data_IF_999893208764
#
_entry.id   IF_999893208764
#
_cell.length_a   1.000
_cell.length_b   1.000
_cell.length_c   1.000
_cell.angle_alpha   90.00
_cell.angle_beta   90.00
_cell.angle_gamma   90.00
#
_symmetry.space_group_name_H-M   'P 1'
#
loop_
_entity.id
_entity.type
_entity.pdbx_description
1 polymer ?
#
# COMPACT_ATOMS: atom_id res chain seq x y z
N UNK A 1 -47.52 0.09 69.80
CA UNK A 1 -48.33 1.07 69.08
C UNK A 1 -47.81 1.12 67.71
N UNK A 2 -47.91 1.04 66.92
CA UNK A 2 -47.80 0.69 65.43
C UNK A 2 -47.90 1.91 64.87
N UNK A 3 -46.46 2.76 64.59
CA UNK A 3 -45.93 3.54 63.74
C UNK A 3 -45.82 3.04 62.48
N UNK A 4 -47.06 3.21 61.48
CA UNK A 4 -47.21 3.53 59.73
C UNK A 4 -46.23 4.60 59.44
N UNK A 5 -45.10 4.90 59.34
CA UNK A 5 -44.33 5.31 58.75
C UNK A 5 -43.06 4.65 57.55
N UNK A 6 -43.07 3.43 57.82
CA UNK A 6 -42.55 2.74 56.51
C UNK A 6 -43.14 2.29 54.79
N UNK A 7 -43.88 2.94 54.65
CA UNK A 7 -44.91 2.41 53.71
C UNK A 7 -45.49 3.00 52.83
N UNK A 8 -44.37 4.39 52.89
CA UNK A 8 -44.75 5.42 51.85
C UNK A 8 -43.55 5.83 51.13
N UNK A 9 -42.66 5.76 51.47
CA UNK A 9 -41.26 5.51 51.00
C UNK A 9 -41.20 4.68 49.58
N UNK A 10 -41.90 3.13 49.46
CA UNK A 10 -41.60 2.38 48.35
C UNK A 10 -42.46 2.50 47.28
N UNK A 11 -43.78 3.87 47.50
CA UNK A 11 -44.13 3.67 46.14
C UNK A 11 -43.71 4.57 45.08
N UNK A 12 -43.01 5.59 45.47
CA UNK A 12 -42.43 6.42 44.01
C UNK A 12 -40.92 5.83 43.49
N UNK A 13 -40.68 5.00 43.54
CA UNK A 13 -39.52 3.86 43.00
C UNK A 13 -39.72 3.14 41.96
N UNK A 14 -40.90 2.70 41.35
CA UNK A 14 -41.69 2.23 40.34
C UNK A 14 -42.11 2.95 39.02
N UNK A 15 -42.07 4.15 38.87
CA UNK A 15 -42.47 5.04 37.86
C UNK A 15 -41.02 5.70 36.44
N UNK A 16 -39.91 4.82 37.19
CA UNK A 16 -38.77 5.26 35.92
C UNK A 16 -38.24 4.13 35.25
N UNK A 17 -38.94 2.77 34.95
CA UNK A 17 -38.94 1.32 34.12
C UNK A 17 -39.50 1.66 32.99
N UNK A 18 -39.71 2.59 32.39
CA UNK A 18 -40.37 3.11 30.88
C UNK A 18 -39.44 2.11 30.09
N UNK A 19 -39.61 0.90 30.25
CA UNK A 19 -38.91 0.24 28.38
C UNK A 19 -40.24 0.47 27.78
N UNK A 20 -40.04 0.98 26.93
CA UNK A 20 -40.80 1.34 26.10
C UNK A 20 -40.88 -0.24 25.12
N UNK A 21 -41.42 -1.25 25.63
CA UNK A 21 -41.72 -2.66 24.93
C UNK A 21 -42.76 -2.45 24.02
N UNK A 22 -42.26 -2.09 22.60
CA UNK A 22 -43.49 -2.45 21.52
C UNK A 22 -44.82 -3.40 21.68
N UNK A 23 -44.50 -4.54 22.63
CA UNK A 23 -45.32 -5.55 22.80
C UNK A 23 -46.73 -4.97 23.96
N UNK A 24 -46.24 -3.74 24.89
CA UNK A 24 -47.17 -3.19 25.93
C UNK A 24 -48.34 -2.49 25.51
N UNK A 25 -48.51 -2.22 24.18
CA UNK A 25 -49.83 -1.98 23.53
C UNK A 25 -50.85 -2.72 22.87
N UNK A 26 -51.28 -3.24 23.90
CA UNK A 26 -52.43 -4.05 24.30
C UNK A 26 -53.87 -3.63 22.86
N UNK A 27 -54.35 -4.93 22.39
CA UNK A 27 -55.46 -4.67 21.01
C UNK A 27 -55.14 -3.33 20.25
N UNK A 28 -55.77 -1.96 20.93
CA UNK A 28 -56.14 -1.03 20.58
C UNK A 28 -54.87 -0.40 19.77
N UNK A 29 -53.54 -0.62 20.34
CA UNK A 29 -52.69 -0.05 19.78
C UNK A 29 -51.80 -0.59 18.70
N UNK A 30 -52.13 -1.59 18.13
CA UNK A 30 -51.99 -2.40 17.42
C UNK A 30 -52.89 -2.15 15.85
N UNK A 31 -54.09 -1.80 16.13
CA UNK A 31 -54.91 -1.29 15.06
C UNK A 31 -54.65 0.27 15.01
N UNK A 32 -54.31 0.92 16.03
CA UNK A 32 -53.92 2.00 15.60
C UNK A 32 -52.47 2.31 14.75
N UNK A 33 -51.78 1.70 15.53
CA UNK A 33 -50.50 0.83 14.24
C UNK A 33 -50.72 1.11 12.65
N UNK A 34 -51.39 0.11 12.69
CA UNK A 34 -51.80 -0.21 11.31
C UNK A 34 -53.00 1.06 10.49
N UNK A 35 -53.74 1.95 11.03
CA UNK A 35 -54.60 2.63 10.48
C UNK A 35 -53.75 4.08 10.54
N UNK A 36 -52.42 4.46 11.40
CA UNK A 36 -51.32 5.22 11.46
C UNK A 36 -50.13 5.50 10.40
N UNK A 37 -50.24 4.31 9.27
CA UNK A 37 -48.91 4.05 8.76
C UNK A 37 -48.02 3.88 9.29
N UNK A 38 -47.57 3.72 10.72
CA UNK A 38 -46.03 4.00 11.51
C UNK A 38 -45.20 2.51 11.13
N UNK A 39 -46.25 1.06 11.14
CA UNK A 39 -45.70 -0.31 10.17
C UNK A 39 -45.09 0.33 9.13
N UNK A 40 -46.03 0.99 8.19
CA UNK A 40 -45.11 1.02 6.96
C UNK A 40 -44.21 1.76 7.06
N UNK A 41 -43.78 2.87 7.35
CA UNK A 41 -42.82 3.91 8.10
C UNK A 41 -41.66 2.70 8.23
N UNK A 42 -41.70 2.56 9.52
CA UNK A 42 -40.80 1.57 10.23
C UNK A 42 -40.10 0.42 8.93
N UNK A 43 -41.08 -0.23 8.45
CA UNK A 43 -40.65 -1.51 7.13
C UNK A 43 -40.06 -0.36 6.05
N UNK A 44 -40.30 0.91 5.62
CA UNK A 44 -39.70 1.58 4.85
C UNK A 44 -38.50 2.01 5.21
N UNK A 45 -38.20 2.56 6.17
CA UNK A 45 -37.15 3.12 7.04
C UNK A 45 -36.03 1.74 7.00
N UNK A 46 -36.22 0.65 7.46
CA UNK A 46 -35.22 -0.93 7.53
C UNK A 46 -35.35 -0.82 5.97
N UNK A 47 -35.89 -0.63 4.99
CA UNK A 47 -35.72 -1.35 3.82
C UNK A 47 -34.28 -0.08 3.39
N UNK A 48 -34.81 0.77 3.44
CA UNK A 48 -33.96 2.00 3.09
C UNK A 48 -32.24 2.07 3.84
N UNK A 49 -32.42 1.47 4.82
CA UNK A 49 -31.24 1.85 6.13
C UNK A 49 -30.16 0.26 5.10
N UNK A 50 -31.24 -1.01 4.81
CA UNK A 50 -30.74 -2.15 4.38
C UNK A 50 -30.23 -1.71 3.20
N UNK A 51 -31.01 -1.00 1.96
CA UNK A 51 -30.17 -0.53 0.46
C UNK A 51 -28.88 0.49 1.18
N UNK A 52 -28.74 1.24 2.23
CA UNK A 52 -28.11 2.14 2.39
C UNK A 52 -26.86 1.20 2.31
N UNK A 53 -26.69 0.32 3.35
CA UNK A 53 -25.61 -0.66 3.53
C UNK A 53 -25.03 -1.47 2.97
N UNK A 54 -26.25 -2.30 1.64
CA UNK A 54 -25.52 -3.16 0.94
C UNK A 54 -24.82 -1.65 -0.58
N UNK A 55 -25.47 -0.76 -0.57
CA UNK A 55 -24.94 0.12 -1.33
C UNK A 55 -23.18 0.36 -0.70
N UNK A 56 -23.03 0.63 0.22
CA UNK A 56 -21.72 1.13 1.27
C UNK A 56 -20.81 0.20 1.18
N UNK A 57 -21.25 -1.45 1.51
CA UNK A 57 -20.90 -2.47 1.05
C UNK A 57 -20.25 -3.39 -0.25
N UNK A 58 -21.01 -2.71 -1.31
CA UNK A 58 -20.30 -2.37 -2.54
C UNK A 58 -19.56 -1.53 -3.08
N UNK A 59 -19.63 -0.13 -2.40
CA UNK A 59 -18.54 0.57 -2.49
C UNK A 59 -17.18 0.41 -1.77
N UNK A 60 -17.41 -0.61 -0.55
CA UNK A 60 -15.98 -0.70 0.02
C UNK A 60 -15.66 -2.05 -0.43
N UNK A 61 -16.47 -2.59 -1.40
CA UNK A 61 -15.59 -4.12 -2.20
C UNK A 61 -14.88 -3.35 -3.16
N UNK A 62 -15.71 -2.54 -3.91
CA UNK A 62 -15.24 -1.68 -5.23
C UNK A 62 -13.49 -1.06 -5.13
N UNK A 63 -13.26 -0.67 -3.70
CA UNK A 63 -12.36 -0.25 -3.10
C UNK A 63 -11.25 -1.11 -2.52
N UNK A 64 -11.86 -1.78 -2.04
CA UNK A 64 -10.72 -2.67 -1.78
C UNK A 64 -10.29 -3.77 -3.04
N UNK A 65 -11.01 -4.22 -3.85
CA UNK A 65 -10.61 -4.66 -5.44
C UNK A 65 -9.47 -3.72 -5.87
N UNK A 66 -9.95 -1.97 -5.82
CA UNK A 66 -8.95 -1.43 -6.49
C UNK A 66 -7.81 -1.45 -5.52
N UNK A 67 -7.86 -1.03 -4.44
CA UNK A 67 -6.49 -0.88 -3.66
C UNK A 67 -5.54 -2.62 -3.83
N UNK A 68 -6.26 -3.62 -4.27
CA UNK A 68 -5.00 -4.70 -4.33
C UNK A 68 -4.74 -4.82 -5.78
N UNK A 69 -5.41 -4.38 -6.66
CA UNK A 69 -4.83 -4.48 -8.07
C UNK A 69 -4.02 -2.83 -7.82
N UNK A 70 -4.13 -2.01 -7.72
CA UNK A 70 -3.06 -1.13 -7.31
C UNK A 70 -1.50 -1.67 -6.44
N UNK A 71 -2.29 -2.29 -5.52
CA UNK A 71 -0.68 -3.24 -4.71
C UNK A 71 0.20 -4.48 -5.43
N UNK A 72 -0.72 -4.69 -5.69
CA UNK A 72 -0.49 -6.05 -7.09
C UNK A 72 0.82 -5.12 -8.66
N UNK A 73 0.44 -4.24 -9.09
CA UNK A 73 0.56 -3.49 -9.46
C UNK A 73 2.68 -3.15 -9.13
N UNK A 74 2.35 -2.40 -8.23
CA UNK A 74 3.52 -1.89 -7.37
C UNK A 74 4.22 -2.86 -6.75
N UNK A 75 3.62 -3.86 -6.60
CA UNK A 75 4.65 -5.31 -6.29
C UNK A 75 5.50 -5.81 -7.30
N UNK A 76 4.62 -5.82 -8.60
CA UNK A 76 5.41 -6.55 -10.14
C UNK A 76 6.51 -5.38 -10.23
N UNK A 77 6.20 -4.48 -10.35
CA UNK A 77 7.37 -2.92 -10.71
C UNK A 77 8.12 -2.99 -10.32
N UNK A 78 8.11 -3.84 -8.43
CA UNK A 78 9.07 -3.59 -8.11
C UNK A 78 10.17 -4.64 -8.04
N UNK A 79 9.59 -5.51 -8.05
CA UNK A 79 10.15 -6.90 -8.58
C UNK A 79 10.77 -7.06 -10.09
N UNK A 80 10.25 -5.82 -11.33
CA UNK A 80 11.00 -5.64 -12.23
C UNK A 80 12.39 -4.64 -11.98
N UNK A 81 12.19 -3.94 -11.13
CA UNK A 81 13.21 -3.10 -10.79
C UNK A 81 14.73 -3.64 -9.82
N UNK A 82 14.12 -4.96 -8.56
CA UNK A 82 15.52 -5.17 -8.49
C UNK A 82 15.82 -6.53 -9.28
N UNK A 83 15.17 -6.80 -10.55
CA UNK A 83 15.99 -7.78 -11.22
C UNK A 83 16.50 -6.96 -12.44
N UNK A 84 16.45 -5.75 -12.40
CA UNK A 84 17.17 -4.70 -13.36
C UNK A 84 18.11 -4.14 -13.04
N UNK A 85 18.64 -4.51 -11.31
CA UNK A 85 19.56 -4.04 -10.88
C UNK A 85 20.36 -5.39 -10.57
N UNK A 86 19.84 -6.04 -10.43
CA UNK A 86 20.65 -7.29 -10.43
C UNK A 86 21.37 -7.89 -11.43
N UNK A 87 20.91 -7.38 -12.83
CA UNK A 87 21.15 -7.84 -14.24
C UNK A 87 22.49 -6.30 -14.02
N UNK A 88 22.30 -5.67 -13.25
CA UNK A 88 23.04 -4.06 -13.61
C UNK A 88 24.26 -4.64 -13.12
N UNK A 89 24.22 -5.02 -11.87
CA UNK A 89 25.52 -5.95 -10.77
C UNK A 89 26.31 -7.00 -11.78
N UNK A 90 25.80 -7.94 -12.02
CA UNK A 90 25.70 -9.20 -13.03
C UNK A 90 26.72 -8.39 -14.27
N UNK A 91 26.17 -7.16 -15.18
CA UNK A 91 26.74 -6.35 -15.87
C UNK A 91 28.45 -5.80 -15.29
N UNK A 92 27.87 -5.02 -14.06
CA UNK A 92 28.95 -4.42 -14.12
C UNK A 92 30.54 -5.86 -13.54
N UNK A 93 30.11 -6.70 -13.09
CA UNK A 93 31.09 -7.90 -12.87
C UNK A 93 31.84 -8.35 -13.69
N UNK A 94 31.21 -8.73 -15.33
CA UNK A 94 31.71 -8.88 -16.15
C UNK A 94 32.29 -7.27 -17.09
N UNK A 95 32.26 -5.91 -17.01
CA UNK A 95 33.39 -5.27 -17.27
C UNK A 95 34.10 -5.32 -16.44
N UNK A 96 34.20 -5.27 -15.07
CA UNK A 96 35.56 -5.42 -14.25
C UNK A 96 36.42 -6.64 -14.63
N UNK A 97 36.03 -7.95 -14.87
CA UNK A 97 36.86 -9.01 -15.49
C UNK A 97 37.47 -8.71 -16.63
N UNK A 98 36.59 -8.08 -17.50
CA UNK A 98 37.47 -7.26 -19.05
C UNK A 98 38.24 -6.29 -19.31
N UNK A 99 37.68 -5.13 -17.73
CA UNK A 99 38.92 -4.31 -17.67
C UNK A 99 40.16 -4.95 -17.08
N UNK A 100 40.34 -6.13 -16.03
CA UNK A 100 41.52 -7.10 -15.72
C UNK A 100 42.24 -7.50 -16.66
N UNK A 101 41.39 -7.73 -17.59
CA UNK A 101 42.49 -8.57 -18.71
C UNK A 101 42.87 -7.31 -19.71
N UNK A 102 42.79 -6.52 -20.19
CA UNK A 102 42.92 -5.53 -20.80
C UNK A 102 44.26 -4.98 -19.53
N UNK A 103 44.27 -4.66 -18.28
CA UNK A 103 44.94 -4.10 -17.54
C UNK A 103 46.29 -5.51 -17.44
N UNK A 104 46.09 -6.66 -17.38
CA UNK A 104 47.32 -7.48 -17.55
C UNK A 104 47.83 -7.05 -19.04
N UNK A 105 47.26 -6.80 -20.24
CA UNK A 105 48.10 -6.90 -21.42
C UNK A 105 49.02 -5.41 -21.40
N UNK A 106 48.02 -4.41 -21.23
CA UNK A 106 48.37 -3.08 -21.14
C UNK A 106 48.84 -2.67 -19.81
N UNK A 107 50.31 -3.55 -19.29
CA UNK A 107 50.63 -2.99 -17.86
C UNK A 107 50.58 -1.56 -17.89
N UNK A 108 50.62 -0.31 -17.24
CA UNK A 108 50.46 1.05 -16.33
C UNK A 108 49.92 2.09 -17.90
N UNK A 109 48.95 1.64 -17.80
CA UNK A 109 47.59 2.44 -18.88
C UNK A 109 46.66 3.40 -18.63
N UNK A 110 47.62 4.71 -18.09
CA UNK A 110 46.45 5.81 -17.49
C UNK A 110 45.21 5.70 -17.57
N UNK A 111 44.67 5.24 -19.00
CA UNK A 111 43.37 5.14 -18.70
C UNK A 111 42.70 4.52 -18.49
N UNK A 112 43.09 2.88 -18.21
CA UNK A 112 42.63 1.50 -18.09
C UNK A 112 42.58 2.14 -16.02
N UNK A 113 43.57 2.66 -15.52
CA UNK A 113 43.12 3.46 -14.08
C UNK A 113 41.86 4.26 -13.58
N UNK A 114 41.68 4.97 -14.77
CA UNK A 114 40.82 5.70 -14.93
C UNK A 114 39.19 4.92 -15.12
N UNK A 115 39.12 4.33 -15.97
CA UNK A 115 37.96 3.82 -16.13
C UNK A 115 37.67 2.61 -15.35
N UNK A 116 38.69 2.14 -14.36
CA UNK A 116 38.71 1.04 -13.13
C UNK A 116 38.02 1.83 -11.90
N UNK A 117 38.16 3.48 -11.42
CA UNK A 117 37.36 4.35 -10.89
C UNK A 117 36.36 4.62 -11.23
N UNK A 118 36.06 4.80 -12.44
CA UNK A 118 35.13 5.19 -13.05
C UNK A 118 33.75 3.51 -12.57
N UNK A 119 34.86 2.77 -13.07
CA UNK A 119 33.28 1.35 -12.80
C UNK A 119 33.15 1.10 -10.89
N UNK A 120 34.37 1.63 -10.00
CA UNK A 120 34.05 1.69 -9.26
C UNK A 120 33.09 2.47 -8.23
N UNK A 121 33.05 3.38 -8.83
CA UNK A 121 31.68 4.69 -8.50
C UNK A 121 30.49 4.36 -9.13
N UNK A 122 30.55 3.28 -10.07
CA UNK A 122 28.96 2.94 -10.76
C UNK A 122 28.63 1.62 -10.06
N UNK A 123 29.45 1.16 -9.53
CA UNK A 123 29.04 -0.08 -8.66
C UNK A 123 28.71 -0.26 -7.19
N UNK A 124 29.47 1.30 -6.67
CA UNK A 124 28.65 2.08 -5.45
C UNK A 124 27.31 2.37 -5.66
N UNK A 125 27.25 3.63 -6.75
CA UNK A 125 25.95 3.68 -6.83
C UNK A 125 24.74 2.59 -7.53
N UNK A 126 25.09 1.81 -7.87
CA UNK A 126 23.78 0.87 -8.44
C UNK A 126 23.86 -0.08 -6.88
N UNK A 127 25.33 -0.53 -6.20
CA UNK A 127 24.87 -0.53 -4.21
C UNK A 127 23.48 -0.37 -3.75
N UNK A 128 23.82 1.29 -3.91
CA UNK A 128 23.22 2.36 -3.42
C UNK A 128 21.40 2.08 -3.57
N UNK A 129 21.34 1.90 -4.72
CA UNK A 129 20.00 1.70 -5.70
C UNK A 129 19.50 0.80 -5.29
N UNK A 130 20.39 -0.15 -5.03
CA UNK A 130 20.01 -1.81 -4.16
C UNK A 130 19.38 -1.65 -3.16
N UNK A 131 20.10 -1.09 -2.41
CA UNK A 131 19.92 -0.80 -0.56
C UNK A 131 18.86 0.21 -0.29
N UNK A 132 18.19 1.23 -0.92
CA UNK A 132 17.42 2.15 -0.77
C UNK A 132 15.58 0.88 -0.59
N UNK A 133 15.43 1.29 0.21
CA UNK A 133 14.10 0.37 0.80
C UNK A 133 12.98 0.92 0.21
N UNK A 134 12.40 0.10 -0.76
CA UNK A 134 11.59 0.39 -1.79
C UNK A 134 10.51 1.60 -1.75
N UNK A 135 10.66 2.23 -2.12
CA UNK A 135 9.43 3.48 -2.19
C UNK A 135 8.15 3.30 -1.53
N UNK A 136 8.03 3.88 -0.85
CA UNK A 136 6.50 3.87 -0.14
C UNK A 136 5.40 4.43 -0.83
N UNK A 137 5.37 5.40 -2.08
CA UNK A 137 4.94 5.84 -2.68
C UNK A 137 5.25 5.63 -4.27
N UNK A 138 4.22 5.85 -5.54
CA UNK A 138 4.65 6.21 -7.07
C UNK A 138 5.36 7.00 -7.57
N UNK A 139 5.94 7.93 -6.32
CA UNK A 139 6.92 8.96 -6.79
C UNK A 139 8.62 8.51 -6.42
N UNK A 140 8.63 7.80 -5.68
CA UNK A 140 9.89 7.45 -5.12
C UNK A 140 9.64 6.25 -6.06
N UNK A 141 9.46 5.78 -6.54
CA UNK A 141 9.60 4.53 -7.80
C UNK A 141 9.82 4.80 -8.73
N UNK A 142 9.10 6.16 -9.12
CA UNK A 142 9.43 6.80 -10.38
C UNK A 142 11.21 7.31 -10.06
N UNK A 143 11.38 7.77 -9.31
CA UNK A 143 13.01 8.22 -8.80
C UNK A 143 13.56 7.39 -8.85
N UNK A 144 13.59 6.13 -8.47
CA UNK A 144 14.20 4.96 -8.47
C UNK A 144 13.84 4.54 -10.15
N UNK A 145 13.08 4.18 -11.01
CA UNK A 145 13.54 4.03 -12.11
C UNK A 145 14.59 4.90 -13.13
N UNK A 146 14.27 6.06 -13.04
CA UNK A 146 14.82 7.01 -13.70
C UNK A 146 16.37 7.33 -13.09
N UNK A 147 16.62 6.64 -11.39
CA UNK A 147 18.12 6.63 -11.55
C UNK A 147 18.67 5.08 -12.04
N UNK A 148 18.12 4.36 -12.04
CA UNK A 148 18.65 2.71 -12.68
C UNK A 148 18.73 3.00 -14.03
N UNK A 149 17.82 3.45 -15.25
CA UNK A 149 18.28 4.32 -16.41
C UNK A 149 19.41 4.82 -16.26
N UNK A 150 19.73 5.93 -15.59
CA UNK A 150 20.70 6.47 -15.58
C UNK A 150 22.14 5.61 -15.63
N UNK A 151 21.94 4.75 -14.45
CA UNK A 151 23.28 3.79 -14.29
C UNK A 151 23.56 3.16 -15.50
N UNK A 152 22.13 2.16 -16.04
CA UNK A 152 21.80 1.87 -17.43
C UNK A 152 23.03 2.69 -18.82
N UNK A 153 22.52 3.65 -18.89
CA UNK A 153 23.34 4.63 -19.43
C UNK A 153 24.66 4.94 -19.34
N UNK A 154 25.15 4.86 -18.35
CA UNK A 154 26.64 5.06 -17.27
C UNK A 154 27.45 3.84 -18.02
N UNK A 155 26.60 2.67 -17.58
CA UNK A 155 27.33 1.13 -17.46
C UNK A 155 27.36 1.20 -19.28
N UNK A 156 26.63 1.76 -20.17
CA UNK A 156 27.12 1.50 -21.85
C UNK A 156 27.98 1.98 -22.27
N UNK A 157 28.29 3.56 -21.34
CA UNK A 157 29.07 4.11 -21.77
C UNK A 157 30.57 3.62 -21.36
N UNK A 158 30.91 2.95 -20.16
CA UNK A 158 31.95 2.12 -19.56
C UNK A 158 32.36 1.24 -20.59
N UNK A 159 31.25 0.65 -21.00
CA UNK A 159 31.54 -0.83 -21.61
C UNK A 159 31.89 -0.34 -22.82
N UNK A 160 31.56 0.50 -23.73
CA UNK A 160 32.19 1.35 -24.68
C UNK A 160 33.68 1.70 -24.71
N UNK A 161 34.12 2.54 -23.56
CA UNK A 161 34.82 3.21 -23.31
C UNK A 161 36.19 1.60 -22.98
N UNK A 162 35.99 1.36 -22.20
CA UNK A 162 36.62 -0.29 -22.36
C UNK A 162 37.19 -1.18 -23.06
N UNK A 163 35.85 -1.37 -24.33
CA UNK A 163 35.95 -1.41 -25.45
C UNK A 163 37.12 -1.30 -26.49
N UNK A 164 37.46 0.04 -26.40
CA UNK A 164 38.07 0.96 -27.31
C UNK A 164 39.17 0.92 -26.99
N UNK A 165 39.49 1.19 -25.30
CA UNK A 165 40.61 0.67 -24.65
C UNK A 165 41.26 -0.59 -24.45
N UNK A 166 40.58 -1.59 -24.96
CA UNK A 166 40.84 -2.95 -24.90
C UNK A 166 41.63 -2.75 -26.41
N UNK A 167 41.24 -1.97 -27.29
CA UNK A 167 41.73 -1.99 -28.87
C UNK A 167 42.81 -1.69 -29.13
N UNK A 168 42.92 -0.02 -28.55
CA UNK A 168 44.10 0.44 -29.00
C UNK A 168 45.36 -0.19 -28.81
#
# INVERSE_FOLDING_TARGET
MRNPLGMAALALALAACNTTDPNQGGFFGGVGGLVSGNYERDTQARRDALAAERARNQQLRDQASASQTERQQVASERASLQQQIAALNGDINRLRGRLSAAEAQKRNDPQLANLRAELEALERSARLAGSDAAGRDAAAEAAKRRQIEELQRKRQQLERAIDQAARS
#
